data_IF_497248504813
#
_entry.id   IF_497248504813
#
_cell.length_a   1.000
_cell.length_b   1.000
_cell.length_c   1.000
_cell.angle_alpha   90.00
_cell.angle_beta   90.00
_cell.angle_gamma   90.00
#
_symmetry.space_group_name_H-M   'P 1'
#
loop_
_entity.id
_entity.type
_entity.pdbx_description
1 polymer ?
#
# COMPACT_ATOMS: atom_id res chain seq x y z
N UNK A 1 -11.91 3.85 -11.99
CA UNK A 1 -11.59 3.33 -10.76
C UNK A 1 -11.98 1.72 -11.11
N UNK A 2 -10.70 1.31 -10.90
CA UNK A 2 -10.77 -0.31 -11.01
C UNK A 2 -10.91 -0.97 -9.78
N UNK A 3 -11.76 -1.94 -9.93
CA UNK A 3 -12.88 -2.64 -9.50
C UNK A 3 -11.67 -3.94 -8.83
N UNK A 4 -11.21 -3.98 -7.36
CA UNK A 4 -10.51 -5.16 -6.74
C UNK A 4 -11.94 -6.07 -6.15
N UNK A 5 -11.36 -7.66 -6.59
CA UNK A 5 -12.39 -8.69 -5.60
C UNK A 5 -11.90 -9.41 -4.67
N UNK A 6 -12.18 -9.72 -3.57
CA UNK A 6 -12.01 -10.61 -2.23
C UNK A 6 -12.05 -11.68 -3.15
N UNK A 7 -11.09 -12.91 -2.48
CA UNK A 7 -11.49 -14.73 -2.46
C UNK A 7 -12.95 -14.85 -2.50
N UNK A 8 -13.63 -13.98 -1.36
CA UNK A 8 -14.88 -13.84 -0.91
C UNK A 8 -15.88 -13.55 -2.40
N UNK A 9 -15.56 -12.83 -3.02
CA UNK A 9 -16.20 -12.27 -4.16
C UNK A 9 -16.76 -10.94 -3.90
N UNK A 10 -16.34 -10.14 -2.22
CA UNK A 10 -16.69 -9.09 -2.23
C UNK A 10 -16.08 -7.97 -2.89
N UNK A 11 -16.05 -6.48 -2.95
CA UNK A 11 -15.82 -6.00 -3.71
C UNK A 11 -14.46 -5.32 -2.28
N UNK A 12 -13.53 -4.87 -3.30
CA UNK A 12 -12.05 -4.18 -2.46
C UNK A 12 -11.82 -2.58 -3.07
N UNK A 13 -11.73 -1.80 -2.36
CA UNK A 13 -10.92 -0.63 -3.48
C UNK A 13 -9.65 -0.50 -2.53
N UNK A 14 -9.13 0.18 -3.26
CA UNK A 14 -7.32 0.44 -3.20
C UNK A 14 -7.35 0.47 -1.33
N UNK A 15 -8.15 1.75 -0.98
CA UNK A 15 -7.91 2.18 -0.05
C UNK A 15 -8.54 1.38 1.59
N UNK A 16 -8.98 0.28 1.29
CA UNK A 16 -8.91 -0.68 1.92
C UNK A 16 -8.08 -1.72 2.62
N UNK A 17 -7.95 -1.62 3.64
CA UNK A 17 -7.19 -2.55 4.67
C UNK A 17 -8.04 -4.00 4.89
N UNK A 18 -9.05 -4.01 5.17
CA UNK A 18 -9.47 -4.81 5.32
C UNK A 18 -10.77 -5.33 4.21
N UNK A 19 -11.47 -6.14 3.95
CA UNK A 19 -12.65 -6.64 2.93
C UNK A 19 -13.35 -6.19 3.82
N UNK A 20 -14.70 -5.48 3.38
CA UNK A 20 -15.94 -5.59 4.36
C UNK A 20 -16.77 -6.11 4.07
N UNK A 21 -16.77 -7.65 3.50
CA UNK A 21 -17.55 -8.28 3.29
C UNK A 21 -17.31 -9.24 4.34
N UNK A 22 -16.02 -9.98 4.51
CA UNK A 22 -15.89 -10.96 5.23
C UNK A 22 -14.64 -10.65 6.44
N UNK A 23 -14.10 -9.59 6.15
CA UNK A 23 -13.23 -9.13 7.46
C UNK A 23 -11.69 -9.88 6.76
N UNK A 24 -11.20 -10.45 5.70
CA UNK A 24 -10.07 -10.55 5.55
C UNK A 24 -9.02 -9.56 5.37
N UNK A 25 -8.08 -9.77 5.54
CA UNK A 25 -7.13 -8.13 5.89
C UNK A 25 -6.42 -8.15 4.23
N UNK A 26 -6.27 -7.16 3.81
CA UNK A 26 -6.20 -6.99 1.95
C UNK A 26 -5.22 -6.25 1.94
N UNK A 27 -4.47 -6.43 0.79
CA UNK A 27 -3.30 -5.07 0.56
C UNK A 27 -2.70 -5.03 -1.37
N UNK A 28 -1.91 -4.83 -1.35
CA UNK A 28 -1.85 -4.56 -2.77
C UNK A 28 -0.52 -4.95 -3.13
N UNK A 29 -0.66 -5.70 -3.79
CA UNK A 29 0.40 -6.75 -4.08
C UNK A 29 1.12 -5.84 -5.78
N UNK A 30 2.74 -5.56 -5.92
CA UNK A 30 2.79 -4.67 -6.70
C UNK A 30 2.88 -5.68 -8.14
N UNK A 31 3.08 -6.70 -7.94
CA UNK A 31 3.89 -8.22 -8.69
C UNK A 31 2.40 -7.73 -9.76
N UNK A 32 1.32 -8.87 -8.93
CA UNK A 32 0.06 -8.63 -9.86
C UNK A 32 -0.74 -7.54 -9.92
N UNK A 33 -0.85 -6.38 -9.48
CA UNK A 33 -0.95 -4.98 -9.47
C UNK A 33 -2.95 -5.08 -8.98
N UNK A 34 -3.01 -5.89 -8.11
CA UNK A 34 -4.13 -6.13 -7.62
C UNK A 34 -4.46 -6.02 -6.17
N UNK A 35 -5.82 -5.99 -5.79
CA UNK A 35 -5.67 -6.49 -4.23
C UNK A 35 -6.09 -8.06 -3.78
N UNK A 36 -4.97 -8.26 -3.07
CA UNK A 36 -4.61 -9.96 -2.18
C UNK A 36 -5.13 -10.00 -1.16
N UNK A 37 -5.97 -10.84 -0.22
CA UNK A 37 -5.85 -11.38 0.83
C UNK A 37 -4.26 -12.20 1.08
N UNK A 38 -4.26 -11.70 2.55
CA UNK A 38 -3.22 -11.68 2.72
C UNK A 38 -2.93 -13.06 3.18
N UNK A 39 -3.79 -13.29 3.62
CA UNK A 39 -4.28 -14.80 4.36
C UNK A 39 -4.04 -16.10 2.84
N UNK A 40 -4.11 -15.24 1.53
CA UNK A 40 -3.85 -16.43 0.46
C UNK A 40 -2.40 -15.58 0.10
N UNK A 41 -1.50 -15.00 0.75
CA UNK A 41 -0.19 -15.21 0.57
C UNK A 41 0.56 -14.74 2.00
N UNK A 42 1.28 -15.86 1.82
CA UNK A 42 2.21 -16.27 3.17
C UNK A 42 3.46 -15.39 2.75
N UNK A 43 3.67 -15.49 1.22
CA UNK A 43 5.31 -15.03 1.03
C UNK A 43 5.15 -13.97 0.96
N UNK A 44 3.93 -12.39 1.71
CA UNK A 44 3.86 -11.56 1.38
C UNK A 44 3.52 -10.48 2.64
N UNK A 45 3.98 -9.84 2.83
CA UNK A 45 3.79 -8.99 4.10
C UNK A 45 3.22 -7.31 4.06
N UNK A 46 3.03 -6.67 4.83
CA UNK A 46 2.51 -5.53 4.84
C UNK A 46 3.85 -4.31 4.50
N UNK A 47 4.03 -3.60 3.61
CA UNK A 47 4.96 -2.37 4.41
C UNK A 47 4.78 -1.67 5.31
N UNK A 48 6.00 -1.88 6.38
CA UNK A 48 6.47 -0.44 7.51
C UNK A 48 5.80 0.64 7.51
N UNK A 49 5.60 1.31 6.76
CA UNK A 49 4.56 2.35 6.27
C UNK A 49 3.27 2.14 6.56
N UNK A 50 2.81 0.75 6.52
CA UNK A 50 1.08 0.46 7.07
C UNK A 50 0.68 0.59 8.59
N UNK A 51 1.66 0.42 9.32
CA UNK A 51 1.68 0.99 10.56
C UNK A 51 1.43 2.41 10.93
N UNK A 52 1.46 3.28 10.30
CA UNK A 52 1.47 4.93 9.71
C UNK A 52 0.34 4.85 9.15
N UNK A 53 -0.42 4.04 8.60
CA UNK A 53 -2.22 4.14 7.99
C UNK A 53 -1.94 4.70 6.43
N UNK A 54 -0.57 4.67 6.11
CA UNK A 54 -0.45 6.01 5.05
C UNK A 54 -0.11 4.97 3.90
N UNK A 55 0.08 3.55 4.12
CA UNK A 55 0.59 2.84 3.11
C UNK A 55 -0.33 1.10 3.15
N UNK A 56 -0.97 0.84 2.27
CA UNK A 56 -1.61 -0.55 1.88
C UNK A 56 -0.84 -1.67 0.99
N UNK A 57 0.00 -1.08 0.44
CA UNK A 57 1.37 -2.04 -0.07
C UNK A 57 1.97 -3.34 0.31
N UNK A 58 1.95 -4.70 -0.59
CA UNK A 58 2.59 -5.70 0.32
C UNK A 58 4.26 -5.52 -0.16
N UNK A 59 4.94 -6.29 0.50
CA UNK A 59 6.08 -6.48 0.22
C UNK A 59 6.62 -7.97 0.17
N UNK A 60 7.63 -8.31 -0.86
CA UNK A 60 7.73 -9.80 -0.04
C UNK A 60 8.38 -9.88 1.40
N UNK A 61 7.74 -10.98 2.21
CA UNK A 61 7.96 -11.37 3.67
C UNK A 61 9.47 -11.62 3.70
N UNK A 62 10.12 -12.16 2.78
CA UNK A 62 11.77 -12.69 2.77
C UNK A 62 12.62 -11.53 2.47
N UNK A 63 12.07 -10.28 2.17
CA UNK A 63 12.48 -9.41 1.75
C UNK A 63 13.40 -8.47 3.30
N UNK A 64 15.15 -8.13 3.51
CA UNK A 64 15.25 -7.23 4.84
C UNK A 64 14.82 -5.92 4.61
N UNK A 65 14.41 -5.35 3.69
CA UNK A 65 13.46 -3.83 3.45
C UNK A 65 12.25 -4.16 4.05
N UNK A 66 12.38 -2.78 5.11
CA UNK A 66 10.92 -2.78 5.55
C UNK A 66 10.02 -2.26 4.66
N UNK A 67 10.70 -1.53 3.91
CA UNK A 67 9.23 -0.45 3.11
C UNK A 67 9.48 -1.17 1.79
N UNK A 68 7.98 -1.52 1.28
CA UNK A 68 7.67 -0.81 -0.09
C UNK A 68 8.58 -0.29 -1.74
N UNK A 69 8.48 -1.12 -2.57
CA UNK A 69 8.74 -0.66 -3.68
C UNK A 69 8.88 1.31 -3.60
N UNK A 70 7.70 1.62 -3.61
CA UNK A 70 6.97 3.11 -3.83
C UNK A 70 7.41 3.77 -2.66
N UNK A 71 7.16 3.29 -1.37
CA UNK A 71 7.65 3.65 -0.41
C UNK A 71 9.24 3.98 -0.26
N UNK A 72 9.71 3.24 -0.56
CA UNK A 72 11.28 3.55 -0.77
C UNK A 72 12.18 4.57 -1.63
N UNK A 73 11.68 5.35 -2.55
CA UNK A 73 11.21 6.25 -3.36
C UNK A 73 10.41 8.03 -2.60
N UNK A 74 9.95 7.57 -1.63
CA UNK A 74 9.79 8.63 -0.50
C UNK A 74 10.91 9.07 0.05
N UNK A 75 11.51 10.13 -0.98
CA UNK A 75 13.07 10.42 -0.27
C UNK A 75 13.02 11.19 0.83
N UNK A 76 11.73 12.33 0.77
CA UNK A 76 11.62 13.36 2.03
C UNK A 76 10.71 12.99 3.08
N UNK A 77 10.55 11.97 4.09
CA UNK A 77 9.68 12.09 5.01
C UNK A 77 10.20 12.69 6.46
N UNK A 78 9.38 13.41 6.50
CA UNK A 78 9.67 15.08 7.68
C UNK A 78 10.12 14.29 9.21
N UNK A 79 10.63 14.85 9.57
CA UNK A 79 11.27 14.22 11.22
C UNK A 79 9.77 13.85 11.84
N UNK A 80 9.25 12.41 11.93
CA UNK A 80 8.29 12.36 12.78
C UNK A 80 8.73 12.46 14.33
N UNK A 81 9.45 12.47 14.90
CA UNK A 81 9.94 12.70 16.29
C UNK A 81 9.33 14.03 16.73
N UNK A 82 8.60 14.68 15.70
CA UNK A 82 8.22 16.10 16.07
C UNK A 82 6.77 16.11 16.00
N UNK A 83 5.92 16.62 16.88
CA UNK A 83 4.27 16.79 16.91
C UNK A 83 3.69 17.75 15.56
N UNK A 84 2.65 16.67 15.17
CA UNK A 84 2.28 17.17 13.79
C UNK A 84 2.55 16.77 12.29
N UNK A 85 4.01 16.37 12.68
CA UNK A 85 4.58 15.92 11.63
C UNK A 85 4.25 14.57 10.95
N UNK A 86 3.94 13.48 11.97
CA UNK A 86 3.27 12.40 11.16
C UNK A 86 1.35 12.93 10.26
N UNK A 87 0.57 13.81 11.30
CA UNK A 87 -0.74 14.01 10.43
C UNK A 87 -0.01 14.96 9.01
N UNK A 88 0.86 15.83 9.21
CA UNK A 88 1.42 16.68 7.59
C UNK A 88 1.59 15.67 6.57
N UNK A 89 2.15 14.48 7.39
CA UNK A 89 2.84 13.55 5.99
C UNK A 89 1.96 12.51 5.49
N UNK A 90 0.63 12.25 6.49
CA UNK A 90 -0.53 11.52 6.23
C UNK A 90 -1.32 12.22 5.45
N UNK A 91 -1.39 13.56 5.35
CA UNK A 91 -1.96 14.41 4.78
C UNK A 91 -1.53 14.78 3.31
N UNK A 92 0.11 15.04 3.28
CA UNK A 92 0.52 14.85 2.14
C UNK A 92 1.14 13.43 1.13
N UNK A 93 1.18 12.41 1.88
CA UNK A 93 1.22 11.18 1.26
C UNK A 93 0.02 10.46 0.97
N UNK A 94 -0.86 10.49 1.45
CA UNK A 94 -2.37 10.22 1.16
C UNK A 94 -2.85 10.69 -0.29
N UNK A 95 -3.47 9.62 -0.97
CA UNK A 95 -4.23 9.37 -2.10
C UNK A 95 -4.42 10.76 -3.03
N UNK A 96 -4.33 11.53 -1.97
CA UNK A 96 -4.91 13.04 -2.89
C UNK A 96 -3.56 14.19 -3.53
N UNK A 97 -2.21 13.82 -2.82
CA UNK A 97 -1.25 14.11 -3.32
C UNK A 97 -0.38 13.86 -4.18
N UNK A 98 -0.99 13.65 -5.57
CA UNK A 98 -0.23 13.06 -6.58
C UNK A 98 -0.94 11.73 -7.19
N UNK A 99 -1.99 12.06 -7.93
CA UNK A 99 -2.07 11.24 -9.48
C UNK A 99 -0.79 11.92 -9.84
N UNK A 100 0.30 10.28 -9.57
CA UNK A 100 1.33 9.88 -10.17
C UNK A 100 0.87 9.45 -11.92
N UNK A 101 0.25 10.22 -12.70
CA UNK A 101 -0.70 10.13 -14.02
C UNK A 101 0.51 9.60 -15.22
N UNK A 102 1.75 8.80 -14.72
CA UNK A 102 2.96 8.05 -15.14
C UNK A 102 3.42 6.81 -15.19
N UNK A 103 1.95 6.23 -14.32
CA UNK A 103 2.01 4.83 -14.45
C UNK A 103 1.17 4.23 -15.10
N UNK A 104 1.39 4.60 -16.19
CA UNK A 104 1.05 3.67 -17.58
C UNK A 104 2.25 3.20 -18.50
N UNK A 105 2.88 2.51 -17.97
CA UNK A 105 3.62 1.80 -19.04
C UNK A 105 4.96 1.71 -18.25
N UNK A 106 5.22 0.82 -17.67
CA UNK A 106 6.59 -0.36 -18.11
C UNK A 106 7.75 0.87 -18.47
N UNK A 107 8.83 0.37 -18.21
CA UNK A 107 10.34 0.62 -18.44
C UNK A 107 11.02 2.18 -18.16
N UNK A 108 12.04 2.28 -17.46
CA UNK A 108 13.13 2.95 -17.51
C UNK A 108 14.45 2.14 -16.98
N UNK A 109 15.03 1.44 -17.35
CA UNK A 109 16.57 1.06 -17.77
C UNK A 109 17.35 1.65 -16.69
#
# INVERSE_FOLDING_TARGET
MRRFQCTCGGPIFFDNHQCLNCGARVGFDPDSMTMVPLESRSDLTYCGNHDHGVCNWLRPAASAESLCGACHFNRTIPNLALPHNTERWAAWSGPRSGCCTRCIGWSCR
#
